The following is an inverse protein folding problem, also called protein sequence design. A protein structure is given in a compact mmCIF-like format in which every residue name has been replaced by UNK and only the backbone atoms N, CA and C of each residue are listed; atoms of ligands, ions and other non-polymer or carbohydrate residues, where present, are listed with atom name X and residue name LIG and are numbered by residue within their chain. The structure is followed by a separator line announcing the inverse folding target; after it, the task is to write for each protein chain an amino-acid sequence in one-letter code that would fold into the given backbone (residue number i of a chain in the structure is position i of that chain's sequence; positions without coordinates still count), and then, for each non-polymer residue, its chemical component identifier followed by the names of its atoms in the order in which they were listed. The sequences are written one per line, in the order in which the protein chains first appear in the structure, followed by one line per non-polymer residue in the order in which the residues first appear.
data_IF_277357798820
#
_entry.id   IF_277357798820
#
_cell.length_a   1.000
_cell.length_b   1.000
_cell.length_c   1.000
_cell.angle_alpha   90.00
_cell.angle_beta   90.00
_cell.angle_gamma   90.00
#
_symmetry.space_group_name_H-M   'P 1'
#
loop_
_entity.id
_entity.type
_entity.pdbx_description
1 polymer ?
#
# COMPACT_ATOMS: atom_id res chain seq x y z
N UNK A 1 -11.04 17.01 -1.24
CA UNK A 1 -9.71 15.61 -1.42
C UNK A 1 -10.67 14.78 -2.57
N UNK A 2 -11.56 14.79 -1.96
CA UNK A 2 -12.63 13.51 -3.03
C UNK A 2 -12.92 13.85 -4.52
N UNK A 3 -12.23 14.46 -4.92
CA UNK A 3 -13.17 15.02 -6.78
C UNK A 3 -11.56 14.72 -6.81
N UNK A 4 -10.34 14.45 -6.57
CA UNK A 4 -9.14 14.42 -7.09
C UNK A 4 -9.10 13.18 -6.80
N UNK A 5 -9.08 12.32 -5.91
CA UNK A 5 -9.14 11.13 -5.87
C UNK A 5 -10.09 10.41 -6.57
N UNK A 6 -10.95 10.11 -7.03
CA UNK A 6 -12.14 9.95 -8.08
C UNK A 6 -11.48 10.00 -9.57
N UNK A 7 -10.83 10.88 -9.57
CA UNK A 7 -10.23 11.32 -10.97
C UNK A 7 -9.10 10.48 -11.33
N UNK A 8 -8.21 10.13 -10.39
CA UNK A 8 -7.11 9.62 -10.46
C UNK A 8 -7.50 8.01 -10.74
N UNK A 9 -8.58 7.90 -9.74
CA UNK A 9 -8.81 6.51 -9.62
C UNK A 9 -9.38 5.54 -11.02
N UNK A 10 -10.28 6.68 -11.71
CA UNK A 10 -10.84 6.52 -13.03
C UNK A 10 -9.18 6.37 -14.07
N UNK A 11 -8.47 7.06 -13.74
CA UNK A 11 -7.82 6.73 -14.77
C UNK A 11 -6.50 5.70 -14.61
N UNK A 12 -6.58 5.12 -13.23
CA UNK A 12 -5.76 3.96 -13.02
C UNK A 12 -6.86 2.59 -13.46
N UNK A 13 -7.99 2.57 -13.58
CA UNK A 13 -8.74 1.42 -13.90
C UNK A 13 -9.11 0.82 -12.13
N UNK A 14 -9.06 1.81 -11.16
CA UNK A 14 -8.99 1.13 -9.29
C UNK A 14 -10.21 2.00 -9.23
N UNK A 15 -10.85 1.15 -8.05
CA UNK A 15 -12.59 1.91 -7.32
C UNK A 15 -12.19 3.27 -6.24
N UNK A 16 -11.29 3.19 -5.51
CA UNK A 16 -10.97 4.85 -5.14
C UNK A 16 -9.43 4.82 -4.93
N UNK A 17 -9.32 5.92 -4.93
CA UNK A 17 -7.41 6.73 -4.75
C UNK A 17 -7.65 7.87 -3.55
N UNK A 18 -6.41 7.74 -2.68
CA UNK A 18 -5.95 9.22 -2.13
C UNK A 18 -4.20 9.45 -2.05
N UNK A 19 -4.10 10.46 -2.14
CA UNK A 19 -2.73 11.06 -1.92
C UNK A 19 -2.59 11.46 -0.74
N UNK A 20 -1.07 10.49 -0.29
CA UNK A 20 -0.54 10.72 0.88
C UNK A 20 0.52 11.72 1.06
N UNK A 21 1.42 11.84 2.01
CA UNK A 21 2.37 12.91 2.15
C UNK A 21 3.49 12.09 1.48
N UNK A 22 3.92 10.89 1.26
CA UNK A 22 5.32 9.95 0.63
C UNK A 22 4.29 8.52 0.73
N UNK A 23 5.04 7.65 0.39
CA UNK A 23 5.16 6.16 0.11
C UNK A 23 5.19 5.55 1.01
N UNK A 24 6.18 5.92 2.01
CA UNK A 24 6.04 5.32 3.38
C UNK A 24 4.52 5.58 4.26
N UNK A 25 4.41 6.82 4.30
CA UNK A 25 2.94 7.27 5.05
C UNK A 25 1.99 6.60 4.50
N UNK A 26 2.36 6.12 3.37
CA UNK A 26 0.70 5.21 2.31
C UNK A 26 1.11 3.52 3.11
N UNK A 27 2.02 3.26 3.72
CA UNK A 27 2.45 1.93 3.91
C UNK A 27 2.29 1.96 5.42
N UNK A 28 2.42 2.91 6.51
CA UNK A 28 1.89 3.32 7.93
C UNK A 28 0.50 3.69 7.47
N UNK A 29 -0.19 4.42 6.78
CA UNK A 29 -1.39 4.76 6.66
C UNK A 29 -2.29 3.61 6.18
N UNK A 30 -1.54 2.68 5.24
CA UNK A 30 -2.73 1.22 4.77
C UNK A 30 -2.55 0.45 6.17
N UNK A 31 -1.55 -0.19 6.82
CA UNK A 31 -0.98 -0.86 8.08
C UNK A 31 -2.06 -0.29 9.01
N UNK A 32 -2.49 1.33 9.29
CA UNK A 32 -3.46 1.53 10.24
C UNK A 32 -4.75 1.08 9.87
N UNK A 33 -5.32 1.44 8.37
CA UNK A 33 -6.19 1.72 8.03
C UNK A 33 -7.18 0.12 8.16
N UNK A 34 -6.05 -1.00 7.74
CA UNK A 34 -6.72 -2.17 7.61
C UNK A 34 -6.65 -2.91 9.38
N UNK A 35 -6.14 -2.25 10.49
CA UNK A 35 -6.41 -2.24 12.14
C UNK A 35 -7.29 -1.71 12.21
N UNK A 36 -7.47 -0.46 12.63
CA UNK A 36 -8.19 0.60 12.55
C UNK A 36 -9.97 -0.07 12.38
N UNK A 37 -9.93 -0.14 11.12
CA UNK A 37 -11.06 -0.19 10.19
C UNK A 37 -12.24 1.05 10.17
N UNK A 38 -13.53 0.73 11.28
CA UNK A 38 -14.18 2.07 11.12
C UNK A 38 -14.17 1.96 13.07
N UNK A 39 -13.00 1.81 13.55
CA UNK A 39 -13.00 1.76 15.26
C UNK A 39 -12.42 3.43 15.18
N UNK A 40 -13.57 3.91 15.86
CA UNK A 40 -13.12 5.67 16.11
C UNK A 40 -12.02 5.56 17.45
N UNK A 41 -12.24 5.31 18.34
CA UNK A 41 -11.57 4.59 19.15
C UNK A 41 -10.18 4.44 18.68
N UNK A 42 -9.56 3.57 18.28
CA UNK A 42 -8.68 3.18 17.77
C UNK A 42 -7.98 3.85 16.66
N UNK A 43 -9.05 4.50 15.59
CA UNK A 43 -8.17 6.18 15.37
C UNK A 43 -7.42 7.16 15.57
N UNK A 44 -7.96 7.35 17.21
CA UNK A 44 -7.51 8.66 17.71
C UNK A 44 -5.97 8.13 18.97
N UNK A 45 -6.03 7.00 19.05
CA UNK A 45 -5.32 6.52 19.92
C UNK A 45 -5.05 4.95 19.74
N UNK A 46 -4.18 4.48 18.84
CA UNK A 46 -3.69 3.69 17.97
C UNK A 46 -2.57 3.14 19.10
N UNK A 47 -1.53 4.29 19.49
CA UNK A 47 -0.67 3.78 20.31
C UNK A 47 -0.31 4.42 21.68
N UNK A 48 -1.76 4.82 22.06
CA UNK A 48 -2.04 5.01 23.32
C UNK A 48 -2.80 3.92 24.27
N UNK A 49 -3.20 3.32 23.75
CA UNK A 49 -3.92 2.25 24.48
C UNK A 49 -3.96 1.13 23.72
N UNK A 50 -3.85 -0.46 24.62
CA UNK A 50 -3.71 -1.56 23.93
C UNK A 50 -4.41 -1.78 22.96
N UNK A 51 -4.41 -2.89 21.66
CA UNK A 51 -4.94 -3.08 20.68
C UNK A 51 -5.11 -3.66 20.61
N UNK A 52 -6.30 -4.46 20.88
CA UNK A 52 -6.88 -5.92 21.02
C UNK A 52 -7.51 -6.38 19.68
N UNK A 53 -7.37 -5.78 18.16
CA UNK A 53 -7.40 -6.28 17.27
C UNK A 53 -6.03 -6.55 16.46
N UNK A 54 -6.04 -7.86 15.64
CA UNK A 54 -5.54 -8.34 14.90
C UNK A 54 -4.14 -6.99 14.24
N UNK A 55 -2.84 -7.31 14.26
CA UNK A 55 -2.20 -6.58 13.83
C UNK A 55 -0.99 -7.01 13.03
N UNK A 56 -1.00 -8.30 13.04
CA UNK A 56 0.34 -9.05 12.36
C UNK A 56 0.30 -8.78 10.96
N UNK A 57 1.48 -8.12 10.70
CA UNK A 57 1.21 -7.86 8.75
C UNK A 57 2.72 -8.63 8.27
N UNK A 58 2.05 -9.99 7.42
CA UNK A 58 2.65 -10.95 7.22
C UNK A 58 3.34 -10.52 5.57
N UNK A 59 4.84 -10.85 5.90
CA UNK A 59 5.56 -10.41 4.39
C UNK A 59 6.78 -11.17 4.34
N UNK A 60 7.02 -11.85 2.96
CA UNK A 60 7.60 -12.22 2.57
C UNK A 60 9.78 -11.70 3.66
N UNK A 61 10.18 -12.74 4.06
CA UNK A 61 11.33 -11.95 4.49
C UNK A 61 12.87 -11.28 3.90
N UNK A 62 12.91 -11.54 2.32
CA UNK A 62 13.54 -10.91 1.67
C UNK A 62 12.78 -9.32 0.96
N UNK A 63 11.86 -9.39 1.80
CA UNK A 63 11.38 -7.54 0.97
C UNK A 63 11.21 -7.10 2.67
N UNK A 64 11.82 -7.56 3.64
CA UNK A 64 11.50 -6.82 4.30
C UNK A 64 12.83 -5.97 4.80
N UNK A 65 13.24 -4.67 3.81
CA UNK A 65 14.51 -4.33 3.72
C UNK A 65 14.22 -3.11 3.83
N UNK A 66 15.84 -2.26 4.21
CA UNK A 66 16.02 -1.01 4.54
C UNK A 66 15.82 -0.45 2.95
N UNK A 67 14.90 1.02 2.63
CA UNK A 67 14.93 1.74 1.80
C UNK A 67 15.59 2.55 1.64
N UNK A 68 16.38 3.06 2.74
CA UNK A 68 16.22 4.53 3.31
C UNK A 68 15.56 4.95 4.99
N UNK A 69 14.61 4.17 5.15
CA UNK A 69 13.97 3.64 6.32
C UNK A 69 14.02 1.69 6.21
N UNK A 70 13.72 1.03 7.22
CA UNK A 70 13.23 -0.42 7.40
C UNK A 70 11.72 -0.19 7.10
N UNK A 71 11.26 -1.09 6.61
CA UNK A 71 9.83 -1.22 5.73
C UNK A 71 9.36 -1.71 7.53
N UNK A 72 9.81 -2.27 8.38
CA UNK A 72 9.12 -2.71 9.79
C UNK A 72 8.99 -1.32 10.65
N UNK A 73 9.58 -0.32 10.66
CA UNK A 73 9.18 1.02 10.94
C UNK A 73 8.14 1.23 10.71
N UNK A 74 7.80 1.32 9.09
CA UNK A 74 6.38 1.70 8.73
C UNK A 74 5.57 1.06 9.14
N UNK A 75 5.59 -0.89 9.36
CA UNK A 75 4.66 -1.65 10.18
C UNK A 75 4.20 -1.13 11.00
N UNK A 76 5.85 -0.73 12.09
CA UNK A 76 5.10 -0.33 13.48
C UNK A 76 4.66 0.95 13.47
N UNK A 77 4.97 1.81 12.76
CA UNK A 77 3.99 3.47 12.91
C UNK A 77 2.24 3.03 12.31
N UNK A 78 2.29 2.12 11.31
CA UNK A 78 0.67 1.82 11.61
C UNK A 78 -0.02 1.13 12.24
N UNK A 79 0.78 1.19 13.57
CA UNK A 79 0.54 -0.22 14.66
C UNK A 79 0.57 -1.63 14.38
N UNK A 80 0.92 -2.14 13.40
CA UNK A 80 1.02 -3.37 13.12
C UNK A 80 2.53 -4.03 13.83
N UNK A 81 2.45 -5.61 13.67
CA UNK A 81 3.98 -6.33 14.20
C UNK A 81 4.19 -7.21 12.60
N UNK A 82 5.32 -6.79 12.33
CA UNK A 82 5.75 -7.88 11.01
C UNK A 82 6.07 -9.17 11.57
N UNK A 83 5.19 -10.32 11.14
CA UNK A 83 5.40 -11.52 10.95
C UNK A 83 6.13 -11.74 9.97
N UNK A 84 7.77 -12.19 9.35
CA UNK A 84 8.40 -12.32 8.37
C UNK A 84 8.03 -14.14 8.29
N UNK A 85 7.89 -14.32 6.54
CA UNK A 85 7.27 -15.49 6.09
C UNK A 85 8.35 -16.12 5.07
N UNK A 86 9.00 -17.27 4.79
CA UNK A 86 10.12 -18.24 4.83
C UNK A 86 11.36 -17.33 4.75
N UNK A 87 12.30 -17.71 4.10
CA UNK A 87 13.61 -17.34 4.00
C UNK A 87 14.12 -15.76 3.68
N UNK A 88 15.40 -15.56 3.61
CA UNK A 88 16.16 -14.15 3.14
C UNK A 88 15.96 -14.02 1.62
N UNK A 89 16.23 -15.40 0.47
CA UNK A 89 16.55 -15.64 -0.37
C UNK A 89 15.37 -16.43 -1.25
N UNK A 90 14.37 -16.25 -0.38
CA UNK A 90 12.84 -17.55 -0.99
C UNK A 90 11.91 -17.55 -0.20
N UNK A 91 10.55 -17.06 -0.88
CA UNK A 91 9.57 -17.64 -0.38
C UNK A 91 8.18 -17.70 -0.98
N UNK A 92 7.51 -18.90 -1.07
CA UNK A 92 6.78 -19.68 -1.62
C UNK A 92 5.23 -19.45 -1.20
N UNK A 93 4.64 -19.50 -1.94
CA UNK A 93 3.07 -19.13 -1.27
C UNK A 93 2.67 -19.89 -0.47
N UNK A 94 3.29 -21.45 -0.22
CA UNK A 94 2.97 -22.23 0.88
C UNK A 94 3.45 -21.76 2.10
N UNK A 95 4.53 -21.42 1.81
CA UNK A 95 5.51 -20.71 2.91
C UNK A 95 5.35 -19.34 3.81
N UNK A 96 4.22 -18.55 2.90
CA UNK A 96 3.56 -17.12 3.00
C UNK A 96 2.00 -17.63 3.97
N UNK A 97 1.41 -18.51 3.46
CA UNK A 97 0.39 -19.25 4.04
C UNK A 97 0.58 -19.61 5.35
N UNK A 98 1.52 -20.40 5.60
CA UNK A 98 2.22 -21.60 7.36
C UNK A 98 2.13 -20.01 7.80
N UNK A 99 2.63 -18.80 7.22
CA UNK A 99 2.85 -17.58 8.34
C UNK A 99 1.22 -16.88 9.17
N UNK A 100 0.66 -16.89 8.26
CA UNK A 100 -1.17 -16.47 8.89
C UNK A 100 -1.50 -17.28 9.87
N UNK A 101 -1.65 -16.48 10.48
CA UNK A 101 -2.44 -16.57 12.30
C UNK A 101 -3.62 -16.15 12.38
N UNK A 102 -4.42 -16.15 13.50
CA UNK A 102 -5.89 -15.68 13.93
C UNK A 102 -5.24 -13.90 14.15
N UNK A 103 -4.19 -13.62 14.77
CA UNK A 103 -3.86 -12.26 14.80
C UNK A 103 -3.44 -11.21 13.61
N UNK A 104 -3.27 -11.98 12.41
CA UNK A 104 -3.02 -11.59 11.12
C UNK A 104 -4.08 -10.61 10.63
N UNK A 105 -3.54 -9.27 10.47
CA UNK A 105 -4.50 -8.26 9.46
C UNK A 105 -4.10 -7.98 8.50
N UNK A 106 -3.36 -8.31 7.65
CA UNK A 106 -3.03 -8.53 6.45
C UNK A 106 -1.69 -8.97 6.00
N UNK A 107 -1.48 -8.92 4.77
CA UNK A 107 -0.17 -9.46 3.86
C UNK A 107 0.28 -8.09 3.26
N UNK A 108 1.23 -7.97 3.46
CA UNK A 108 2.26 -6.78 2.32
C UNK A 108 3.40 -7.23 2.04
N UNK A 109 3.19 -6.64 0.55
CA UNK A 109 4.10 -7.28 -0.45
C UNK A 109 4.71 -5.74 -0.90
N UNK A 110 6.36 -6.22 -1.19
CA UNK A 110 6.66 -5.09 -1.36
C UNK A 110 7.96 -5.28 -2.71
N UNK A 111 7.42 -4.55 -3.90
CA UNK A 111 7.60 -4.78 -5.32
C UNK A 111 9.06 -3.44 -5.41
N UNK A 112 10.47 -3.89 -5.00
CA UNK A 112 11.48 -3.37 -5.16
C UNK A 112 12.71 -3.48 -5.41
N UNK A 113 13.47 -2.63 -6.57
CA UNK A 113 15.06 -3.57 -6.65
C UNK A 113 15.49 -4.02 -5.39
N UNK A 114 15.20 -2.90 -4.12
CA UNK A 114 15.83 -3.81 -2.98
C UNK A 114 15.61 -5.08 -1.94
N UNK A 115 14.44 -5.31 -2.77
CA UNK A 115 14.09 -6.71 -2.51
C UNK A 115 14.78 -7.97 -3.40
N UNK A 116 14.86 -9.07 -2.34
CA UNK A 116 15.36 -10.16 -3.24
C UNK A 116 14.23 -10.24 -4.49
N UNK A 117 14.30 -10.54 -5.58
CA UNK A 117 13.62 -10.89 -6.72
C UNK A 117 13.60 -12.66 -6.88
N UNK A 118 14.57 -13.04 -6.91
CA UNK A 118 14.69 -14.71 -7.30
C UNK A 118 13.83 -14.98 -6.02
N UNK A 119 13.34 -16.10 -6.63
CA UNK A 119 12.48 -17.36 -5.75
C UNK A 119 11.34 -16.79 -5.12
N UNK A 120 11.04 -15.58 -5.11
CA UNK A 120 10.11 -14.98 -4.00
C UNK A 120 8.41 -15.53 -5.02
N UNK A 121 7.22 -15.73 -4.67
CA UNK A 121 6.16 -15.62 -5.03
C UNK A 121 6.05 -14.39 -5.65
N UNK A 122 5.04 -14.53 -6.70
CA UNK A 122 4.21 -13.11 -7.37
C UNK A 122 2.98 -12.92 -6.77
N UNK A 123 3.26 -11.12 -7.30
CA UNK A 123 2.04 -10.63 -6.75
C UNK A 123 0.62 -11.25 -6.73
N UNK A 124 0.13 -11.68 -7.77
CA UNK A 124 -0.63 -13.23 -7.80
C UNK A 124 -1.01 -13.71 -6.90
N UNK A 125 0.24 -14.81 -6.76
CA UNK A 125 0.42 -15.89 -6.01
C UNK A 125 -0.03 -14.89 -4.65
N UNK A 126 0.38 -14.00 -4.28
CA UNK A 126 0.04 -13.51 -2.89
C UNK A 126 -1.19 -13.05 -2.20
N UNK A 127 -1.77 -12.97 -3.92
CA UNK A 127 -3.36 -11.93 -3.82
C UNK A 127 -3.82 -13.45 -4.05
N UNK A 128 -3.58 -14.64 -4.00
CA UNK A 128 -4.46 -15.57 -4.13
C UNK A 128 -4.27 -16.33 -2.39
N UNK A 129 -3.30 -16.28 -1.89
CA UNK A 129 -3.27 -16.64 -0.75
C UNK A 129 -3.79 -15.81 -0.18
N UNK A 130 -3.32 -13.95 -0.02
CA UNK A 130 -4.82 -13.59 0.78
C UNK A 130 -6.08 -13.77 0.77
N UNK A 131 -6.39 -14.12 -0.59
CA UNK A 131 -7.79 -14.30 -0.90
C UNK A 131 -8.30 -15.84 0.06
N UNK A 132 -7.80 -16.69 0.05
CA UNK A 132 -8.36 -17.92 0.49
C UNK A 132 -8.01 -17.87 1.94
N UNK A 133 -7.13 -17.12 2.80
CA UNK A 133 -7.38 -16.52 4.15
C UNK A 133 -8.17 -15.31 4.63
N UNK A 134 -9.04 -15.10 3.74
CA UNK A 134 -9.86 -13.77 3.34
C UNK A 134 -8.93 -12.47 4.33
N UNK A 135 -8.03 -12.14 3.95
CA UNK A 135 -7.30 -11.01 4.46
C UNK A 135 -6.49 -10.16 3.26
N UNK A 136 -6.61 -8.87 3.68
CA UNK A 136 -6.00 -7.86 2.65
C UNK A 136 -4.90 -8.12 2.11
N UNK A 137 -4.86 -7.73 0.93
CA UNK A 137 -3.19 -7.73 0.86
C UNK A 137 -2.90 -6.16 -0.03
N UNK A 138 -1.97 -5.58 0.85
CA UNK A 138 -1.11 -4.32 0.33
C UNK A 138 -0.03 -4.50 -0.19
N UNK A 139 0.33 -3.83 -1.24
CA UNK A 139 1.34 -4.45 -2.13
C UNK A 139 1.90 -2.42 -2.14
N UNK A 140 3.04 -2.46 -2.09
CA UNK A 140 4.29 -1.37 -1.84
C UNK A 140 4.98 -1.66 -3.48
N UNK A 141 4.57 -0.59 -4.36
CA UNK A 141 5.34 -0.57 -5.47
C UNK A 141 5.80 0.86 -5.74
N UNK A 142 6.15 1.84 -4.57
CA UNK A 142 6.60 2.60 -4.82
C UNK A 142 8.40 2.44 -5.51
N UNK A 143 8.87 1.95 -5.89
CA UNK A 143 9.96 1.70 -6.86
C UNK A 143 9.31 1.88 -8.40
N UNK A 144 8.44 1.16 -8.47
CA UNK A 144 7.55 1.13 -9.85
C UNK A 144 7.01 2.27 -10.80
N UNK A 145 6.90 1.84 -11.89
CA UNK A 145 6.73 2.83 -12.94
C UNK A 145 4.52 2.40 -13.68
N UNK A 146 4.76 1.10 -13.75
CA UNK A 146 3.53 0.36 -13.89
C UNK A 146 2.79 0.62 -13.13
N UNK A 147 1.53 1.71 -12.96
CA UNK A 147 0.89 2.21 -12.08
C UNK A 147 -0.70 1.51 -12.16
N UNK A 148 -1.00 0.30 -12.71
CA UNK A 148 -2.18 -0.60 -12.79
C UNK A 148 -2.14 -1.71 -12.87
N UNK A 149 -0.72 -2.37 -13.23
CA UNK A 149 -0.70 -4.01 -13.31
C UNK A 149 -1.15 -4.52 -11.58
N UNK A 150 -0.47 -3.92 -10.49
CA UNK A 150 -0.54 -4.99 -9.36
C UNK A 150 -2.52 -4.78 -8.44
N UNK A 151 -3.00 -3.43 -8.81
CA UNK A 151 -4.39 -3.32 -8.70
C UNK A 151 -4.96 -4.73 -9.25
N UNK A 152 -5.22 -4.79 -10.64
CA UNK A 152 -5.75 -5.87 -11.39
C UNK A 152 -5.00 -7.41 -11.20
N UNK A 153 -3.70 -7.46 -10.50
CA UNK A 153 -3.17 -8.19 -10.26
C UNK A 153 -3.67 -8.99 -8.74
N UNK A 154 -4.86 -8.28 -8.24
CA UNK A 154 -5.80 -8.55 -6.94
C UNK A 154 -4.98 -7.95 -5.72
N UNK A 155 -4.52 -6.71 -5.51
CA UNK A 155 -4.42 -6.17 -4.46
C UNK A 155 -5.43 -5.31 -3.99
N UNK A 156 -5.34 -5.25 -2.54
CA UNK A 156 -6.75 -4.44 -2.07
C UNK A 156 -6.61 -2.88 -2.42
N UNK A 157 -5.26 -2.82 -1.74
CA UNK A 157 -4.22 -1.54 -1.42
C UNK A 157 -2.83 -1.79 -2.41
N UNK A 158 -2.65 -0.79 -3.00
CA UNK A 158 -0.93 -0.31 -3.86
C UNK A 158 -1.12 1.02 -3.95
N UNK A 159 0.06 1.01 -3.17
CA UNK A 159 1.51 2.01 -2.98
C UNK A 159 2.37 2.57 -3.94
N UNK A 160 2.06 3.76 -4.50
CA UNK A 160 3.24 4.35 -5.23
C UNK A 160 3.88 5.55 -4.89
N UNK A 161 5.23 5.81 -5.12
CA UNK A 161 5.61 7.17 -5.29
C UNK A 161 4.48 8.09 -6.06
N UNK A 162 4.50 9.46 -5.87
CA UNK A 162 3.66 10.03 -6.58
C UNK A 162 5.06 11.70 -7.60
N UNK A 163 6.03 11.11 -6.78
CA UNK A 163 7.51 11.86 -7.60
C UNK A 163 7.40 10.98 -8.90
N UNK A 164 7.41 9.83 -9.03
CA UNK A 164 7.48 8.82 -10.02
C UNK A 164 6.29 8.48 -10.83
N UNK A 165 5.11 8.76 -10.50
CA UNK A 165 3.67 8.21 -10.68
C UNK A 165 2.81 9.56 -11.11
N UNK A 166 3.38 10.25 -10.83
CA UNK A 166 2.38 11.76 -10.90
C UNK A 166 3.72 12.97 -11.43
N UNK A 167 4.99 12.86 -11.68
CA UNK A 167 5.93 13.78 -11.73
C UNK A 167 5.66 15.71 -10.59
N UNK A 168 5.02 14.92 -9.76
CA UNK A 168 4.53 16.07 -8.67
C UNK A 168 5.71 16.12 -7.62
N UNK A 169 5.59 17.16 -6.96
CA UNK A 169 6.15 17.58 -5.30
C UNK A 169 6.23 16.08 -4.56
N UNK A 170 7.43 15.61 -3.91
CA UNK A 170 6.87 15.05 -2.44
C UNK A 170 5.92 14.23 -2.16
N UNK A 171 5.59 13.19 -2.40
CA UNK A 171 4.17 12.44 -2.71
C UNK A 171 3.61 11.21 -2.43
N UNK A 172 2.92 10.25 -1.75
CA UNK A 172 2.40 9.10 -2.54
C UNK A 172 0.76 8.57 -2.88
N UNK A 173 0.84 7.59 -3.53
CA UNK A 173 -0.55 7.92 -3.92
C UNK A 173 -0.74 6.23 -3.66
N UNK A 174 -1.93 6.01 -2.97
CA UNK A 174 -3.11 4.72 -2.53
C UNK A 174 -3.99 4.51 -3.30
N UNK A 175 -3.70 3.65 -4.15
CA UNK A 175 -5.01 3.28 -5.06
C UNK A 175 -5.71 2.27 -4.57
N UNK A 176 -6.75 1.57 -4.82
CA UNK A 176 -7.41 0.11 -4.16
C UNK A 176 -8.99 -0.37 -4.25
N UNK A 177 -9.46 -1.17 -3.25
CA UNK A 177 -11.17 -0.90 -3.50
C UNK A 177 -11.17 0.13 -2.25
N UNK A 178 -12.36 0.73 -2.63
CA UNK A 178 -13.47 1.54 -2.38
C UNK A 178 -13.19 1.98 -0.54
N UNK A 179 -13.63 0.13 -0.06
CA UNK A 179 -13.58 0.40 1.73
C UNK A 179 -12.12 0.47 1.99
N UNK A 180 -11.22 -0.42 1.88
CA UNK A 180 -9.66 0.43 2.33
C UNK A 180 -9.38 1.60 1.97
N UNK A 181 -9.98 1.99 0.92
CA UNK A 181 -9.58 3.43 0.79
C UNK A 181 -10.06 4.52 1.34
N UNK A 182 -11.20 4.14 1.37
CA UNK A 182 -11.53 5.01 2.82
C UNK A 182 -11.17 5.07 4.49
N UNK A 183 -10.31 3.73 4.91
CA UNK A 183 -10.11 3.57 5.77
C UNK A 183 -9.12 4.23 5.95
N UNK A 184 -8.01 4.28 4.57
CA UNK A 184 -7.32 4.89 4.76
C UNK A 184 -7.29 6.39 4.63
N UNK A 185 -8.34 7.47 3.88
CA UNK A 185 -8.19 8.31 3.90
C UNK A 185 -8.65 8.92 5.55
N UNK A 186 -9.87 8.08 6.14
CA UNK A 186 -9.91 8.31 7.68
C UNK A 186 -8.38 8.48 8.59
N UNK A 187 -7.51 8.26 8.53
CA UNK A 187 -6.04 8.36 8.51
C UNK A 187 -5.82 9.82 8.87
N UNK A 188 -6.19 10.79 8.13
CA UNK A 188 -5.33 12.03 7.79
C UNK A 188 -6.23 12.36 9.50
N UNK A 189 -7.22 12.02 10.02
CA UNK A 189 -7.58 12.06 11.69
C UNK A 189 -6.55 11.44 12.66
N UNK A 190 -6.13 10.51 12.05
CA UNK A 190 -5.09 9.59 12.89
C UNK A 190 -3.94 9.87 12.80
N UNK A 191 -3.20 8.90 12.43
CA UNK A 191 -1.47 8.49 12.25
C UNK A 191 -1.13 9.94 11.03
N UNK A 192 -2.15 9.58 10.44
CA UNK A 192 -1.56 10.77 9.06
C UNK A 192 -1.60 11.89 9.33
N UNK A 193 -2.10 12.54 10.20
CA UNK A 193 -2.10 13.91 10.51
C UNK A 193 -0.81 14.51 11.01
N UNK A 194 0.10 13.93 11.46
CA UNK A 194 1.37 13.97 12.17
C UNK A 194 2.45 13.38 10.80
N UNK A 195 2.21 13.32 9.84
CA UNK A 195 2.89 12.71 8.98
C UNK A 195 2.60 14.17 7.36
N UNK A 196 1.84 14.87 8.07
CA UNK A 196 1.43 16.07 7.13
C UNK A 196 2.40 16.80 6.69
N UNK A 197 2.99 17.18 5.68
CA UNK A 197 4.19 17.71 4.81
C UNK A 197 3.45 19.12 4.60
N UNK A 198 4.19 20.31 4.14
CA UNK A 198 4.19 21.62 3.80
C UNK A 198 4.10 20.84 2.12
N UNK A 199 3.17 21.48 1.83
CA UNK A 199 3.23 21.07 0.08
C UNK A 199 3.79 22.35 -0.42
N UNK A 200 5.06 22.35 -1.13
CA UNK A 200 6.32 23.41 -1.70
C UNK A 200 5.07 23.31 -3.37
N UNK A 201 4.35 24.55 -3.43
CA UNK A 201 3.67 25.14 -4.11
C UNK A 201 3.77 25.05 -6.15
N UNK A 202 3.14 24.42 -6.74
CA UNK A 202 1.86 24.30 -8.05
C UNK A 202 3.20 24.49 -9.15
N UNK A 203 4.33 23.62 -9.64
CA UNK A 203 5.01 23.43 -10.74
C UNK A 203 5.16 22.11 -11.25
N UNK A 204 4.07 21.48 -10.66
CA UNK A 204 4.09 19.48 -11.50
C UNK A 204 2.78 19.28 -11.75
N UNK A 205 1.82 20.03 -11.48
CA UNK A 205 0.33 19.14 -11.96
C UNK A 205 -0.05 19.30 -13.48
N UNK A 206 1.14 20.10 -14.35
CA UNK A 206 0.46 19.33 -16.01
C UNK A 206 1.08 18.38 -16.32
N UNK A 207 2.15 17.96 -15.78
CA UNK A 207 2.89 16.62 -15.90
C UNK A 207 2.39 15.24 -15.71
N UNK A 208 2.13 15.42 -14.43
CA UNK A 208 1.48 14.67 -13.92
C UNK A 208 0.02 13.69 -14.55
N UNK A 209 -0.99 14.75 -15.38
CA UNK A 209 -1.85 14.78 -15.64
C UNK A 209 -1.78 14.15 -17.18
N UNK A 210 -0.88 13.98 -17.98
CA UNK A 210 -0.34 13.55 -19.19
C UNK A 210 0.06 11.59 -18.56
N UNK A 211 1.25 11.44 -17.52
CA UNK A 211 1.44 10.40 -17.16
C UNK A 211 0.31 9.09 -16.75
N UNK A 212 -0.73 10.34 -16.12
CA UNK A 212 -1.99 9.40 -15.48
C UNK A 212 -3.01 8.79 -16.57
N UNK A 213 -2.51 9.52 -17.93
CA UNK A 213 -3.71 9.25 -19.38
C UNK A 213 -3.34 8.48 -19.84
N UNK A 214 -1.69 8.35 -20.25
CA UNK A 214 -0.88 7.65 -20.71
C UNK A 214 -1.37 6.32 -20.38
N UNK A 215 -1.06 6.09 -19.16
CA UNK A 215 -1.20 5.17 -18.16
C UNK A 215 -2.30 4.39 -18.90
N UNK A 216 -3.30 4.79 -18.88
CA UNK A 216 -4.71 4.61 -19.26
C UNK A 216 -5.35 4.38 -20.50
N UNK A 217 -4.10 4.75 -20.97
CA UNK A 217 -4.28 5.13 -23.05
C UNK A 217 -4.00 3.71 -23.42
N UNK A 218 -2.37 3.21 -22.82
CA UNK A 218 -2.01 2.71 -22.94
C UNK A 218 -2.91 0.91 -22.61
N UNK A 219 -3.57 0.59 -21.71
CA UNK A 219 -4.51 -0.34 -21.49
C UNK A 219 -5.35 -0.78 -22.28
N UNK A 220 -6.00 0.35 -22.74
CA UNK A 220 -7.58 0.20 -24.13
C UNK A 220 -6.51 -0.06 -25.21
N UNK A 221 -5.51 -0.34 -25.19
CA UNK A 221 -5.02 -1.02 -26.63
C UNK A 221 -4.47 -2.00 -26.61
N UNK A 222 -4.26 -2.49 -25.07
CA UNK A 222 -3.91 -4.16 -25.08
C UNK A 222 -5.05 -4.72 -24.89
N UNK A 223 -6.16 -4.50 -24.49
CA UNK A 223 -7.65 -5.24 -24.24
C UNK A 223 -9.04 -4.59 -25.63
N UNK A 224 -7.68 -4.65 -26.41
CA UNK A 224 -8.57 -4.12 -28.27
C UNK A 224 -8.07 -5.28 -29.05
#
# INVERSE_FOLDING_TARGET
MDKTGAYIAKLLNAEDAVVVSCASAGIAQSVAAVIVRDNANLLVNLHSAPVNEPREIVLPRGHNVNFGAPVDTMVALGGGKVVEAGYANECSPQQLAASITPQTAAILYVKSHHCVQKSMLSVEQAAEVARRHNLPLIVDAAAEEDLTSYYQMGADLVIYSGAKAIEGPTSGLVIGRKQYVAWVKQQSGGIGRAMKGRQRGHSGADAGDRKLSDAGKNQRRADG
#
